data_IF_741728938602
#
_entry.id   IF_741728938602
#
_cell.length_a   1.000
_cell.length_b   1.000
_cell.length_c   1.000
_cell.angle_alpha   90.00
_cell.angle_beta   90.00
_cell.angle_gamma   90.00
#
_symmetry.space_group_name_H-M   'P 1'
#
loop_
_entity.id
_entity.type
_entity.pdbx_description
1 polymer ?
#
# COMPACT_ATOMS: atom_id res chain seq x y z
N UNK A 1 -12.76 2.66 -12.82
CA UNK A 1 -11.63 2.83 -12.02
C UNK A 1 -12.41 3.28 -10.75
N UNK A 2 -12.23 2.57 -10.33
CA UNK A 2 -12.83 2.70 -8.31
C UNK A 2 -12.06 2.64 -7.32
N UNK A 3 -10.34 2.75 -7.76
CA UNK A 3 -9.42 2.20 -7.29
C UNK A 3 -9.11 3.27 -6.60
N UNK A 4 -8.41 3.06 -5.07
CA UNK A 4 -7.69 3.94 -4.13
C UNK A 4 -6.10 3.10 -4.06
N UNK A 5 -5.59 3.91 -4.37
CA UNK A 5 -4.17 4.08 -4.25
C UNK A 5 -3.29 4.56 -3.33
N UNK A 6 -2.24 4.35 -2.76
CA UNK A 6 -2.22 5.40 -1.90
C UNK A 6 -0.04 4.39 -1.57
N UNK A 7 0.58 5.57 -1.49
CA UNK A 7 1.82 5.23 -1.64
C UNK A 7 2.54 6.23 -0.16
N UNK A 8 2.73 5.24 0.57
CA UNK A 8 3.64 5.79 2.29
C UNK A 8 2.76 6.41 2.88
N UNK A 9 3.29 7.51 4.07
CA UNK A 9 2.29 8.13 4.82
C UNK A 9 1.49 8.88 3.56
N UNK A 10 0.46 9.31 4.19
CA UNK A 10 0.26 9.34 6.21
C UNK A 10 -0.45 8.44 6.51
N UNK A 11 -2.13 8.23 5.98
CA UNK A 11 -2.88 7.11 6.86
C UNK A 11 -4.13 7.99 6.15
N UNK A 12 -5.17 7.14 6.50
CA UNK A 12 -6.44 7.37 5.56
C UNK A 12 -8.26 8.02 6.69
N UNK A 13 -7.19 8.08 8.36
CA UNK A 13 -8.02 8.33 9.38
C UNK A 13 -9.21 6.97 9.41
N UNK A 14 -9.52 6.18 9.24
CA UNK A 14 -10.06 4.66 8.84
C UNK A 14 -8.99 3.80 9.45
N UNK A 15 -9.54 3.01 10.38
CA UNK A 15 -8.66 1.82 10.42
C UNK A 15 -9.05 0.29 9.73
N UNK A 16 -9.49 0.40 8.82
CA UNK A 16 -9.99 -0.56 7.56
C UNK A 16 -10.50 -0.57 6.10
N UNK A 17 -9.46 -1.02 5.64
CA UNK A 17 -10.38 -0.97 4.03
C UNK A 17 -11.98 -0.78 3.91
N UNK A 18 -12.60 -1.38 4.34
CA UNK A 18 -13.95 -1.49 4.30
C UNK A 18 -14.11 -0.84 4.57
N UNK A 19 -13.89 0.94 5.47
CA UNK A 19 -15.05 1.66 5.63
C UNK A 19 -14.40 2.69 4.42
N UNK A 20 -13.97 2.74 3.42
CA UNK A 20 -13.80 3.24 2.22
C UNK A 20 -14.63 3.12 0.83
N UNK A 21 -15.40 2.10 1.02
CA UNK A 21 -16.34 1.98 0.46
C UNK A 21 -16.47 1.49 -0.80
N UNK A 22 -15.23 1.45 -1.44
CA UNK A 22 -14.41 0.76 -2.73
C UNK A 22 -14.71 -0.84 -2.85
N UNK A 23 -14.70 -0.94 -1.73
CA UNK A 23 -14.57 -2.92 -1.37
C UNK A 23 -12.56 -3.34 -1.36
N UNK A 24 -12.65 -4.01 -0.69
CA UNK A 24 -10.75 -4.06 0.13
C UNK A 24 -9.82 -4.58 -1.15
N UNK A 25 -10.87 -5.26 -2.11
CA UNK A 25 -9.67 -5.32 -3.77
C UNK A 25 -9.32 -4.16 -4.33
N UNK A 26 -10.01 -2.74 -4.34
CA UNK A 26 -9.95 -2.01 -4.85
C UNK A 26 -8.69 -0.71 -3.85
N UNK A 27 -8.40 -1.17 -2.95
CA UNK A 27 -7.37 -0.47 -1.69
C UNK A 27 -6.17 -0.70 -1.84
N UNK A 28 -5.28 -0.20 -2.80
CA UNK A 28 -3.57 -0.58 -3.18
C UNK A 28 -2.66 0.54 -1.98
N UNK A 29 -2.21 -0.47 -1.87
CA UNK A 29 -1.51 -0.06 -0.78
C UNK A 29 0.41 0.08 -1.24
N UNK A 30 1.61 0.90 -1.05
CA UNK A 30 2.61 1.21 -1.20
C UNK A 30 3.52 1.25 -0.29
N UNK A 31 4.47 0.54 -0.11
CA UNK A 31 4.88 1.04 1.24
C UNK A 31 6.78 0.55 1.34
N UNK A 32 7.17 1.56 1.02
CA UNK A 32 9.16 1.11 0.79
C UNK A 32 9.24 0.72 2.07
N UNK A 33 10.43 -0.36 1.99
CA UNK A 33 10.84 -1.07 3.40
C UNK A 33 11.65 -0.02 4.34
N UNK A 34 11.71 0.70 3.63
CA UNK A 34 13.11 1.82 4.18
C UNK A 34 12.05 3.11 4.26
N UNK A 35 11.26 3.43 3.92
CA UNK A 35 10.12 4.87 4.29
C UNK A 35 9.89 5.13 5.92
N UNK A 36 10.95 5.58 6.68
CA UNK A 36 10.37 5.72 8.38
C UNK A 36 9.45 7.20 8.07
N UNK A 37 9.01 7.68 7.11
CA UNK A 37 8.13 8.91 7.10
C UNK A 37 6.40 8.62 7.29
N UNK A 38 6.54 6.92 6.67
CA UNK A 38 5.16 6.00 6.87
C UNK A 38 4.52 6.08 7.85
N UNK A 39 5.57 5.92 9.32
CA UNK A 39 5.47 5.52 10.78
C UNK A 39 4.86 7.30 11.24
N UNK A 40 5.78 8.18 10.80
CA UNK A 40 5.33 9.46 11.18
C UNK A 40 4.06 10.39 11.04
N UNK A 41 3.46 9.86 9.71
CA UNK A 41 2.18 10.28 9.20
C UNK A 41 1.18 9.90 9.87
N UNK A 42 1.43 8.35 10.48
CA UNK A 42 0.45 7.72 11.61
C UNK A 42 -0.11 8.03 12.24
N UNK A 43 0.72 9.20 13.13
CA UNK A 43 0.22 9.65 14.24
C UNK A 43 -1.14 10.40 14.50
N UNK A 44 -0.74 11.32 13.03
CA UNK A 44 -1.87 12.15 12.59
C UNK A 44 -2.70 12.00 11.89
N UNK A 45 -2.71 10.48 11.17
CA UNK A 45 -3.67 10.42 9.64
C UNK A 45 -3.86 9.25 10.26
N UNK A 46 -3.42 8.08 10.77
CA UNK A 46 -3.61 6.69 10.50
C UNK A 46 -4.95 6.96 11.56
N UNK A 47 -5.77 5.70 10.99
CA UNK A 47 -7.10 4.72 12.21
C UNK A 47 -6.69 4.66 13.11
N UNK A 48 -7.66 5.07 14.07
CA UNK A 48 -7.33 4.62 15.64
C UNK A 48 -8.08 3.26 15.40
N UNK A 49 -7.35 2.53 15.90
CA UNK A 49 -7.90 0.88 16.10
C UNK A 49 -8.61 1.16 17.43
N UNK A 50 -9.97 0.79 16.51
CA UNK A 50 -11.63 0.06 17.22
C UNK A 50 -11.46 -0.90 18.76
N UNK A 51 -10.09 -1.33 18.52
CA UNK A 51 -10.20 -2.95 19.31
C UNK A 51 -8.88 -1.97 20.11
N UNK A 52 -8.17 -1.95 19.59
CA UNK A 52 -6.86 -1.54 21.16
C UNK A 52 -6.43 -0.26 21.69
N UNK A 53 -5.32 -0.18 22.02
CA UNK A 53 -5.18 1.54 22.70
C UNK A 53 -5.29 2.40 21.70
N UNK A 54 -5.64 3.51 22.64
CA UNK A 54 -6.18 4.75 21.28
C UNK A 54 -4.68 5.07 20.35
N UNK A 55 -3.56 4.72 20.77
CA UNK A 55 -1.98 4.84 20.59
C UNK A 55 -1.94 4.06 19.50
N UNK A 56 -2.55 2.58 18.96
CA UNK A 56 -2.18 1.90 17.84
C UNK A 56 -3.13 2.31 16.81
N UNK A 57 -2.28 2.90 15.50
CA UNK A 57 -2.51 3.62 14.43
C UNK A 57 -2.47 2.74 13.27
N UNK A 58 -3.47 2.39 12.80
CA UNK A 58 -4.05 1.79 11.57
C UNK A 58 -3.41 2.42 10.38
N UNK A 59 -2.37 2.00 9.33
CA UNK A 59 -2.32 2.91 8.35
C UNK A 59 -2.62 1.61 6.80
N UNK A 60 -2.46 2.08 5.69
CA UNK A 60 -2.47 1.11 4.60
C UNK A 60 -1.76 -0.02 4.21
N UNK A 61 -0.58 0.40 4.55
CA UNK A 61 0.34 -0.30 4.62
C UNK A 61 0.36 -1.59 5.72
N UNK A 62 -0.11 -1.58 6.86
CA UNK A 62 -0.25 -2.82 7.72
C UNK A 62 -1.57 -3.48 6.90
N UNK A 63 -0.90 -4.79 7.39
CA UNK A 63 -2.10 -6.01 6.78
C UNK A 63 -3.05 -5.89 7.92
N UNK A 64 -3.67 -5.53 8.66
CA UNK A 64 -4.77 -5.84 9.58
C UNK A 64 -5.75 -4.74 8.62
N UNK A 65 -4.86 -3.32 7.95
CA UNK A 65 -5.66 -2.49 7.18
C UNK A 65 -7.13 -2.99 5.97
N UNK A 66 -6.60 -4.43 5.52
CA UNK A 66 -6.76 -5.37 4.83
C UNK A 66 -6.93 -4.76 3.05
N UNK A 67 -6.63 -3.84 2.72
CA UNK A 67 -6.20 -3.63 1.12
C UNK A 67 -5.35 -4.38 1.01
N UNK A 68 -5.11 -4.25 -0.69
CA UNK A 68 -3.52 -5.41 -0.73
C UNK A 68 -2.88 -4.29 -1.09
N UNK A 69 -1.79 -5.31 -0.50
CA UNK A 69 -0.48 -4.78 -0.55
C UNK A 69 0.77 -4.85 -1.78
N UNK A 70 1.58 -3.72 -2.20
CA UNK A 70 2.01 -3.71 -3.66
C UNK A 70 3.57 -4.11 -3.22
N UNK A 71 4.30 -4.61 -3.81
CA UNK A 71 5.94 -3.87 -3.75
C UNK A 71 6.21 -3.25 -4.12
N UNK A 72 6.83 -2.42 -3.19
CA UNK A 72 7.82 -1.57 -3.82
C UNK A 72 8.97 -1.27 -3.15
N UNK A 73 9.63 -0.56 -4.16
CA UNK A 73 11.39 -0.54 -4.38
C UNK A 73 12.10 0.28 -2.82
N UNK A 74 13.28 -0.30 -2.16
CA UNK A 74 13.74 0.49 -1.57
C UNK A 74 14.51 2.02 -1.96
N UNK A 75 14.32 3.00 -0.90
CA UNK A 75 15.08 4.32 -1.86
C UNK A 75 14.07 5.40 -1.33
N UNK A 76 14.15 5.63 0.32
CA UNK A 76 12.88 6.23 1.05
C UNK A 76 11.72 6.34 0.83
N UNK A 77 10.54 8.15 1.04
CA UNK A 77 9.67 8.50 0.59
C UNK A 77 9.68 8.81 0.09
N UNK A 78 10.76 8.89 -1.29
CA UNK A 78 10.19 9.58 -2.61
C UNK A 78 10.32 8.50 -3.74
N UNK A 79 10.82 7.14 -3.32
CA UNK A 79 11.13 6.50 -4.42
C UNK A 79 9.99 5.25 -5.10
N UNK A 80 8.79 6.14 -4.73
CA UNK A 80 7.42 5.70 -5.04
C UNK A 80 7.56 5.87 -6.96
N UNK A 81 8.38 6.84 -6.99
CA UNK A 81 7.98 7.72 -8.49
C UNK A 81 9.49 7.43 -9.15
N UNK A 82 10.41 6.70 -9.09
CA UNK A 82 12.13 6.72 -9.10
C UNK A 82 11.85 5.61 -10.23
N UNK A 83 12.55 6.04 -11.57
CA UNK A 83 13.10 5.54 -12.72
C UNK A 83 14.59 5.09 -13.09
N UNK A 84 14.81 4.38 -13.24
CA UNK A 84 15.76 3.44 -14.12
C UNK A 84 16.43 2.92 -15.35
N UNK A 85 17.19 4.24 -16.36
CA UNK A 85 17.56 4.36 -17.11
C UNK A 85 16.57 4.72 -18.10
N UNK A 86 15.41 5.21 -17.66
CA UNK A 86 14.39 6.09 -18.32
C UNK A 86 13.10 5.02 -18.54
N UNK A 87 12.95 3.95 -17.32
CA UNK A 87 12.13 3.25 -17.26
C UNK A 87 11.34 3.04 -16.01
N UNK A 88 9.99 2.94 -15.43
CA UNK A 88 9.65 3.19 -14.11
C UNK A 88 10.00 1.74 -13.04
N UNK A 89 10.63 1.76 -12.11
CA UNK A 89 10.99 1.07 -11.51
C UNK A 89 9.75 0.32 -10.87
N UNK A 90 9.69 -0.37 -9.80
CA UNK A 90 8.86 -1.52 -9.43
C UNK A 90 7.83 -0.93 -9.03
N UNK A 91 7.82 0.35 -7.81
CA UNK A 91 6.56 1.07 -8.08
C UNK A 91 6.41 1.84 -8.59
N UNK A 92 6.10 2.60 -9.25
CA UNK A 92 6.03 3.00 -10.61
C UNK A 92 5.29 2.49 -11.46
N UNK A 93 6.11 1.58 -11.61
CA UNK A 93 4.93 -0.08 -12.27
C UNK A 93 3.90 -0.11 -11.90
N UNK A 94 3.98 -0.93 -10.63
CA UNK A 94 3.05 -1.26 -9.91
C UNK A 94 1.81 -0.24 -9.86
N UNK A 95 1.98 1.19 -9.53
CA UNK A 95 1.29 2.39 -9.96
C UNK A 95 0.36 2.41 -11.29
N UNK A 96 1.18 2.18 -12.03
CA UNK A 96 0.69 2.08 -13.65
C UNK A 96 -0.35 0.83 -14.04
N UNK A 97 0.60 -0.06 -13.36
CA UNK A 97 -0.80 -1.43 -13.43
C UNK A 97 -2.15 -1.22 -12.84
N UNK A 98 -1.77 -0.92 -11.31
CA UNK A 98 -3.63 -0.24 -11.15
C UNK A 98 -4.19 0.22 -11.78
N UNK A 99 -3.50 1.68 -12.02
CA UNK A 99 -4.39 2.92 -12.99
C UNK A 99 -5.03 2.44 -14.17
N UNK A 100 -4.47 1.30 -15.00
CA UNK A 100 -4.86 0.63 -15.82
C UNK A 100 -5.46 -0.47 -15.93
N UNK A 101 -5.88 -1.04 -14.79
CA UNK A 101 -6.61 -1.90 -14.42
C UNK A 101 -5.96 -3.16 -14.96
N UNK A 102 -4.93 -3.49 -14.92
CA UNK A 102 -3.71 -4.68 -15.17
C UNK A 102 -4.56 -5.91 -14.34
N UNK A 103 -5.08 -5.92 -13.05
CA UNK A 103 -4.96 -6.86 -12.33
C UNK A 103 -6.10 -8.29 -12.56
N UNK A 104 -6.38 -7.74 -13.86
CA UNK A 104 -7.44 -8.43 -14.34
C UNK A 104 -6.63 -9.23 -15.41
N UNK A 105 -5.72 -8.52 -15.93
CA UNK A 105 -5.25 -9.02 -16.86
C UNK A 105 -5.30 -10.55 -17.26
N UNK A 106 -5.55 -11.27 -18.45
CA UNK A 106 -5.25 -12.76 -18.92
C UNK A 106 -4.06 -13.50 -18.87
N UNK A 107 -2.81 -12.15 -19.08
CA UNK A 107 -1.53 -12.37 -18.81
C UNK A 107 -0.82 -11.84 -17.18
N UNK A 108 -0.54 -12.92 -16.64
CA UNK A 108 -0.03 -12.79 -15.61
C UNK A 108 0.99 -11.78 -15.26
N UNK A 109 1.71 -11.64 -15.80
CA UNK A 109 3.10 -10.61 -16.07
C UNK A 109 2.70 -9.26 -16.08
N UNK A 110 1.52 -9.04 -16.45
CA UNK A 110 0.78 -7.26 -16.39
C UNK A 110 0.32 -7.23 -15.42
N UNK A 111 0.18 -7.82 -13.97
CA UNK A 111 -0.64 -7.59 -13.09
C UNK A 111 0.24 -6.79 -11.94
N UNK A 112 0.00 -5.99 -11.24
CA UNK A 112 0.87 -5.68 -10.12
C UNK A 112 1.26 -6.91 -9.55
N UNK A 113 2.47 -6.22 -8.68
CA UNK A 113 2.80 -6.98 -8.15
C UNK A 113 2.76 -7.18 -6.36
N UNK A 114 1.87 -7.91 -6.20
CA UNK A 114 2.06 -8.18 -4.44
C UNK A 114 2.93 -8.36 -3.78
N UNK A 115 3.18 -7.93 -2.76
CA UNK A 115 3.97 -8.51 -1.62
C UNK A 115 3.47 -9.55 -0.77
N UNK A 116 4.30 -10.69 -0.95
CA UNK A 116 4.16 -12.09 -0.34
C UNK A 116 4.72 -11.91 1.24
N UNK A 117 3.42 -11.56 1.85
CA UNK A 117 3.94 -11.54 3.30
C UNK A 117 4.63 -12.99 4.44
N UNK A 118 5.08 -13.01 4.95
CA UNK A 118 5.65 -14.06 5.94
C UNK A 118 4.68 -14.72 6.73
N UNK A 119 4.64 -16.27 6.30
CA UNK A 119 3.28 -16.92 7.17
C UNK A 119 3.07 -16.26 8.58
N UNK A 120 2.66 -15.90 9.37
CA UNK A 120 1.94 -15.21 10.90
C UNK A 120 2.42 -15.93 11.88
N UNK A 121 2.67 -17.07 11.77
CA UNK A 121 3.56 -18.40 12.89
C UNK A 121 4.79 -18.58 12.58
N UNK A 122 5.31 -17.48 11.92
CA UNK A 122 6.98 -17.54 12.13
C UNK A 122 7.77 -16.77 12.83
N UNK A 123 6.96 -15.53 13.27
CA UNK A 123 7.18 -14.45 14.00
C UNK A 123 6.53 -14.32 15.82
#
# INVERSE_FOLDING_TARGET
MDDILVQGSPGMHVDSADDLQVGKGHVWALEAPDDNIAEFGSYAHGGVDSYTRPQDRVIPGDERFGGVRLEANSGGHNSYWDETNGRPDRSLDNQRRVVMGMYDSPNPADRPVVETLPDPKLA
#
